data_IF_149083747469
#
_entry.id   IF_149083747469
#
_cell.length_a   1.000
_cell.length_b   1.000
_cell.length_c   1.000
_cell.angle_alpha   90.00
_cell.angle_beta   90.00
_cell.angle_gamma   90.00
#
_symmetry.space_group_name_H-M   'P 1'
#
loop_
_entity.id
_entity.type
_entity.pdbx_description
1 polymer ?
#
# COMPACT_ATOMS: atom_id res chain seq x y z
N UNK A 1 9.35 4.88 3.22
CA UNK A 1 7.90 4.53 3.21
C UNK A 1 6.69 4.94 2.01
N UNK A 2 5.69 4.10 1.53
CA UNK A 2 4.78 4.57 1.15
C UNK A 2 3.49 4.89 1.79
N UNK A 3 3.07 5.85 1.59
CA UNK A 3 2.06 6.10 1.73
C UNK A 3 0.49 5.20 1.15
N UNK A 4 0.65 5.14 0.34
CA UNK A 4 -0.42 4.32 -0.90
C UNK A 4 0.03 2.87 -0.27
N UNK A 5 0.89 2.21 0.04
CA UNK A 5 1.22 1.21 0.25
C UNK A 5 0.59 0.04 1.28
N UNK A 6 0.96 1.19 2.69
CA UNK A 6 0.01 0.85 3.75
C UNK A 6 -1.29 1.19 4.28
N UNK A 7 -1.80 2.06 3.14
CA UNK A 7 -3.14 2.31 2.93
C UNK A 7 -3.89 1.12 2.17
N UNK A 8 -3.20 0.59 1.46
CA UNK A 8 -3.64 -0.29 0.36
C UNK A 8 -3.95 -1.49 1.34
N UNK A 9 -2.60 -2.16 2.06
CA UNK A 9 -2.48 -2.95 2.80
C UNK A 9 -3.57 -3.36 3.90
N UNK A 10 -3.88 -1.90 4.41
CA UNK A 10 -4.55 -2.15 6.12
C UNK A 10 -6.13 -2.28 5.14
N UNK A 11 -6.28 -1.19 4.27
CA UNK A 11 -7.74 -1.31 3.43
C UNK A 11 -8.01 -2.63 3.23
N UNK A 12 -7.29 -3.45 2.99
CA UNK A 12 -7.16 -4.68 2.28
C UNK A 12 -7.61 -5.96 3.60
N UNK A 13 -6.89 -5.59 4.29
CA UNK A 13 -6.97 -6.30 5.88
C UNK A 13 -8.47 -5.84 6.22
N UNK A 14 -9.11 -4.70 6.50
CA UNK A 14 -9.96 -3.88 7.14
C UNK A 14 -11.24 -4.81 6.06
N UNK A 15 -11.79 -4.51 5.03
CA UNK A 15 -12.73 -4.89 4.09
C UNK A 15 -12.53 -6.45 4.34
N UNK A 16 -11.83 -7.48 4.31
CA UNK A 16 -11.88 -8.31 4.51
C UNK A 16 -13.00 -9.00 5.87
N UNK A 17 -12.41 -8.30 7.17
CA UNK A 17 -12.53 -8.95 8.39
C UNK A 17 -14.02 -8.90 8.50
N UNK A 18 -14.57 -9.97 9.21
CA UNK A 18 -16.21 -10.26 9.47
C UNK A 18 -16.86 -10.43 8.57
N UNK A 19 -16.21 -10.39 7.18
CA UNK A 19 -17.12 -10.57 5.63
C UNK A 19 -16.65 -12.10 5.37
N UNK A 20 -15.44 -12.86 5.71
CA UNK A 20 -15.19 -13.99 4.78
C UNK A 20 -15.66 -15.19 6.16
N UNK A 21 -15.58 -16.46 6.05
CA UNK A 21 -15.16 -17.35 7.47
C UNK A 21 -13.98 -17.49 8.18
N UNK A 22 -13.09 -16.84 8.01
CA UNK A 22 -11.97 -16.54 8.37
C UNK A 22 -12.61 -15.52 9.72
N UNK A 23 -13.27 -14.69 9.76
CA UNK A 23 -14.01 -13.84 10.61
C UNK A 23 -12.85 -12.56 10.84
N UNK A 24 -12.43 -12.80 12.23
CA UNK A 24 -11.91 -11.66 12.53
C UNK A 24 -9.83 -12.21 12.53
N UNK A 25 -10.11 -13.78 11.83
CA UNK A 25 -8.58 -14.44 11.88
C UNK A 25 -7.93 -13.79 10.34
N UNK A 26 -7.80 -12.75 10.62
CA UNK A 26 -7.26 -11.62 8.91
C UNK A 26 -6.06 -11.40 9.38
N UNK A 27 -4.98 -11.35 8.95
CA UNK A 27 -3.79 -10.71 9.78
C UNK A 27 -2.98 -9.74 8.85
N UNK A 28 -2.66 -8.93 8.90
CA UNK A 28 -1.51 -8.08 8.52
C UNK A 28 -0.35 -8.49 8.57
N UNK A 29 0.53 -8.52 7.32
CA UNK A 29 1.63 -9.29 7.42
C UNK A 29 2.44 -9.69 8.49
N UNK A 30 1.10 -10.76 9.07
CA UNK A 30 2.19 -11.63 10.01
C UNK A 30 3.11 -12.27 9.30
N UNK A 31 4.59 -12.39 10.20
CA UNK A 31 6.22 -12.54 9.97
C UNK A 31 5.91 -13.84 11.09
N UNK A 32 5.41 -15.45 10.61
CA UNK A 32 5.49 -15.95 11.06
C UNK A 32 5.03 -18.06 10.60
N UNK A 33 6.32 -18.93 10.27
CA UNK A 33 5.33 -20.49 10.29
C UNK A 33 3.79 -20.45 10.54
N UNK A 34 3.27 -20.30 8.88
CA UNK A 34 2.02 -21.05 9.04
C UNK A 34 1.22 -21.83 10.33
N UNK A 35 2.12 -23.10 9.91
CA UNK A 35 1.61 -24.03 11.66
C UNK A 35 2.11 -23.41 13.20
N UNK A 36 2.83 -22.69 13.52
CA UNK A 36 2.73 -21.83 14.50
C UNK A 36 1.41 -20.62 14.82
N UNK A 37 0.96 -20.21 13.75
CA UNK A 37 -0.51 -19.06 13.69
C UNK A 37 -1.40 -20.23 13.58
N UNK A 38 -0.92 -21.37 12.76
CA UNK A 38 -2.68 -22.53 13.10
C UNK A 38 -2.61 -23.24 14.70
N UNK A 39 -1.69 -22.96 15.29
CA UNK A 39 -1.54 -23.45 16.53
C UNK A 39 -2.81 -22.49 17.81
N UNK A 40 -4.01 -23.03 17.60
CA UNK A 40 -5.04 -22.93 18.44
C UNK A 40 -6.45 -22.35 17.70
N UNK A 41 -5.95 -22.15 16.11
CA UNK A 41 -7.26 -21.25 16.01
C UNK A 41 -7.55 -22.71 15.04
N UNK A 42 -9.21 -22.73 15.25
CA UNK A 42 -10.09 -23.77 14.80
C UNK A 42 -10.64 -22.74 13.41
N UNK A 43 -10.25 -22.07 13.37
CA UNK A 43 -10.55 -21.38 11.68
C UNK A 43 -9.82 -20.84 10.85
N UNK A 44 -10.35 -21.18 9.54
CA UNK A 44 -9.50 -20.44 8.41
C UNK A 44 -9.06 -19.09 8.65
N UNK A 45 -7.55 -18.86 8.13
CA UNK A 45 -6.92 -17.87 8.21
C UNK A 45 -6.45 -17.49 7.06
N UNK A 46 -6.30 -15.87 7.00
CA UNK A 46 -5.65 -15.04 5.75
C UNK A 46 -4.67 -14.34 6.34
N UNK A 47 -3.61 -14.23 5.55
CA UNK A 47 -2.69 -13.30 5.96
C UNK A 47 -2.64 -12.76 4.54
N UNK A 48 -2.48 -11.20 4.56
CA UNK A 48 -2.43 -9.87 3.52
C UNK A 48 -1.13 -9.35 3.27
N UNK A 49 0.03 -9.55 2.35
CA UNK A 49 0.96 -8.61 2.63
C UNK A 49 1.12 -8.21 1.19
N UNK A 50 2.27 -7.32 1.19
CA UNK A 50 2.64 -6.79 0.12
C UNK A 50 4.09 -6.67 0.04
N UNK A 51 4.37 -7.83 -0.83
CA UNK A 51 5.64 -8.36 -1.23
C UNK A 51 6.33 -7.82 -1.56
N UNK A 52 6.08 -7.28 -2.82
CA UNK A 52 7.05 -6.57 -4.39
C UNK A 52 6.12 -4.91 -4.13
N UNK A 53 7.09 -4.37 -5.11
CA UNK A 53 7.11 -2.44 -5.20
C UNK A 53 7.86 -2.58 -6.49
N UNK A 54 7.11 -2.43 -7.43
CA UNK A 54 7.61 -1.67 -8.61
C UNK A 54 7.57 -0.16 -9.06
N UNK A 55 8.41 0.59 -9.47
CA UNK A 55 7.99 2.04 -10.26
C UNK A 55 8.33 1.78 -11.78
N UNK A 56 7.62 1.40 -12.43
CA UNK A 56 7.84 1.31 -13.93
C UNK A 56 8.45 2.66 -14.33
N UNK A 57 9.30 1.82 -15.25
CA UNK A 57 9.81 3.15 -15.86
C UNK A 57 8.95 3.73 -17.27
N UNK A 58 8.48 5.17 -17.32
CA UNK A 58 7.30 5.50 -17.84
C UNK A 58 7.82 6.04 -18.84
N UNK A 59 8.99 5.99 -19.46
CA UNK A 59 9.80 6.71 -20.61
C UNK A 59 9.71 8.12 -21.03
N UNK A 60 9.14 8.86 -19.53
CA UNK A 60 8.97 10.27 -19.47
C UNK A 60 10.45 10.83 -18.89
N UNK A 61 10.57 12.13 -18.53
CA UNK A 61 11.53 12.47 -17.99
C UNK A 61 11.16 13.06 -16.69
N UNK A 62 10.06 12.17 -16.08
CA UNK A 62 9.94 12.23 -14.59
C UNK A 62 11.43 11.21 -13.67
N UNK A 63 11.98 12.01 -13.04
CA UNK A 63 13.54 11.32 -12.12
C UNK A 63 12.71 11.13 -10.93
N UNK A 64 11.23 11.65 -10.42
CA UNK A 64 11.10 11.46 -8.96
C UNK A 64 10.74 10.49 -8.67
N UNK A 65 10.74 10.14 -7.44
CA UNK A 65 10.36 9.40 -6.51
C UNK A 65 8.61 9.21 -5.89
N UNK A 66 8.32 10.55 -6.18
CA UNK A 66 7.16 10.67 -6.55
C UNK A 66 6.20 11.15 -7.22
N UNK A 67 4.54 11.52 -7.45
CA UNK A 67 3.78 11.47 -8.62
C UNK A 67 3.63 10.01 -9.41
N UNK A 68 4.60 9.24 -9.47
CA UNK A 68 4.46 8.63 -10.57
C UNK A 68 3.77 6.68 -9.77
N UNK A 69 2.62 6.06 -10.46
CA UNK A 69 2.17 4.79 -10.33
C UNK A 69 2.78 3.78 -9.77
N UNK A 70 2.43 3.09 -9.05
CA UNK A 70 3.49 2.07 -8.41
C UNK A 70 2.53 0.86 -8.68
N UNK A 71 3.71 -0.08 -8.72
CA UNK A 71 2.99 -2.06 -9.28
C UNK A 71 3.75 -2.63 -7.94
N UNK A 72 2.52 -2.97 -7.14
CA UNK A 72 2.45 -3.77 -5.77
C UNK A 72 1.85 -5.23 -6.10
N UNK A 73 2.73 -5.90 -5.62
CA UNK A 73 2.75 -7.37 -5.47
C UNK A 73 2.07 -7.98 -4.34
N UNK A 74 0.58 -8.07 -4.20
CA UNK A 74 -0.18 -8.29 -2.89
C UNK A 74 -0.32 -9.59 -2.82
N UNK A 75 0.17 -10.51 -1.50
CA UNK A 75 0.22 -11.90 -1.23
C UNK A 75 -1.02 -12.25 -0.44
N UNK A 76 -2.32 -12.88 -1.05
CA UNK A 76 -2.99 -13.42 -0.13
C UNK A 76 -3.11 -14.89 0.34
N UNK A 77 -2.44 -15.18 1.53
CA UNK A 77 -2.22 -16.38 1.80
C UNK A 77 -3.54 -16.91 2.90
N UNK A 78 -4.30 -18.06 2.10
CA UNK A 78 -5.12 -18.93 2.68
C UNK A 78 -4.81 -20.11 3.71
N UNK A 79 -5.09 -20.00 4.88
CA UNK A 79 -5.01 -21.73 5.09
C UNK A 79 -5.98 -22.07 6.08
N UNK A 80 -6.22 -23.16 5.84
CA UNK A 80 -7.31 -23.77 6.73
C UNK A 80 -6.53 -25.20 7.67
N UNK A 81 -6.79 -25.41 8.89
CA UNK A 81 -6.26 -26.56 9.87
C UNK A 81 -7.87 -27.38 10.70
N UNK A 82 -7.60 -28.19 11.30
CA UNK A 82 -8.82 -28.24 12.13
C UNK A 82 -6.97 -29.06 13.24
N UNK A 83 -8.43 -28.40 14.66
CA UNK A 83 -7.57 -29.19 15.88
C UNK A 83 -8.13 -30.22 16.09
N UNK A 84 -7.48 -31.46 16.22
CA UNK A 84 -7.86 -32.58 16.59
C UNK A 84 -6.89 -33.00 18.19
N UNK A 85 -7.92 -32.78 18.69
CA UNK A 85 -7.69 -33.05 20.23
C UNK A 85 -6.99 -34.76 20.06
N UNK A 86 -6.12 -35.02 20.59
CA UNK A 86 -5.98 -36.59 20.72
C UNK A 86 -5.58 -36.80 22.36
N UNK A 87 -6.25 -37.98 22.70
CA UNK A 87 -6.19 -38.01 24.61
C UNK A 87 -4.62 -39.12 24.07
N UNK A 88 -3.45 -38.60 24.84
CA UNK A 88 -2.48 -39.56 24.71
C UNK A 88 -1.96 -39.56 26.68
N UNK A 89 -2.74 -41.29 26.99
CA UNK A 89 -2.03 -41.46 28.32
C UNK A 89 -2.76 -40.04 29.29
N UNK A 90 -4.25 -40.10 28.95
CA UNK A 90 -4.97 -39.58 29.88
C UNK A 90 -5.33 -37.96 29.81
N UNK A 91 -4.09 -37.52 29.11
CA UNK A 91 -3.53 -36.23 28.85
C UNK A 91 -3.94 -35.31 27.24
N UNK A 92 -5.15 -34.74 27.54
CA UNK A 92 -5.78 -33.80 26.45
C UNK A 92 -4.65 -33.05 25.44
N UNK A 93 -3.84 -33.83 24.77
CA UNK A 93 -3.51 -33.09 23.88
C UNK A 93 -4.30 -32.29 22.73
N UNK A 94 -4.06 -31.29 22.20
CA UNK A 94 -4.43 -30.42 20.86
C UNK A 94 -3.51 -30.44 20.18
N UNK A 95 -3.38 -31.35 19.07
CA UNK A 95 -3.06 -31.19 17.61
C UNK A 95 -3.49 -30.93 16.79
N UNK A 96 -2.82 -29.84 16.12
CA UNK A 96 -3.56 -29.36 14.82
C UNK A 96 -3.31 -30.68 13.93
N UNK A 97 -4.59 -30.96 13.60
CA UNK A 97 -4.56 -32.17 12.53
C UNK A 97 -6.00 -31.70 11.09
N UNK A 98 -5.19 -32.38 10.56
CA UNK A 98 -6.33 -31.99 8.84
C UNK A 98 -7.83 -32.76 9.62
N UNK A 99 -8.12 -32.14 8.92
CA UNK A 99 -9.59 -32.44 8.69
C UNK A 99 -10.03 -33.06 7.75
N UNK A 100 -11.08 -33.92 8.33
CA UNK A 100 -11.11 -35.81 7.73
C UNK A 100 -11.42 -36.10 6.29
N UNK A 101 -11.33 -34.74 5.19
CA UNK A 101 -11.11 -35.32 3.65
C UNK A 101 -10.18 -33.56 3.29
N UNK A 102 -9.06 -34.12 2.28
CA UNK A 102 -8.86 -33.06 0.94
C UNK A 102 -9.57 -32.27 0.55
N UNK A 103 -10.90 -32.97 0.42
CA UNK A 103 -11.71 -32.50 -0.59
C UNK A 103 -12.55 -31.57 0.17
N UNK A 104 -12.82 -31.64 1.73
CA UNK A 104 -13.22 -30.66 2.55
C UNK A 104 -12.45 -29.26 2.43
N UNK A 105 -11.49 -29.35 2.77
CA UNK A 105 -10.16 -28.04 2.93
C UNK A 105 -10.33 -27.54 1.76
N UNK A 106 -9.90 -28.06 0.71
CA UNK A 106 -10.49 -27.39 -0.87
C UNK A 106 -11.41 -26.80 -0.87
N UNK A 107 -12.66 -27.28 -0.90
CA UNK A 107 -13.85 -26.47 -0.24
C UNK A 107 -13.96 -25.66 0.04
N UNK A 108 -13.41 -25.31 1.40
CA UNK A 108 -13.14 -24.44 1.94
C UNK A 108 -12.04 -22.77 1.67
N UNK A 109 -11.04 -23.21 1.32
CA UNK A 109 -10.03 -22.41 0.48
C UNK A 109 -10.59 -21.91 -0.66
N UNK A 110 -11.69 -22.65 -1.79
CA UNK A 110 -12.42 -22.31 -2.77
C UNK A 110 -13.33 -20.94 -2.23
N UNK A 111 -14.18 -21.30 -1.21
CA UNK A 111 -15.41 -20.28 -0.84
C UNK A 111 -14.55 -19.42 -0.01
N UNK A 112 -13.50 -19.13 1.18
CA UNK A 112 -12.40 -18.00 1.41
C UNK A 112 -12.24 -17.64 0.08
N UNK A 113 -11.40 -17.84 -0.85
CA UNK A 113 -10.83 -17.07 -2.20
C UNK A 113 -12.21 -16.93 -2.65
N UNK A 114 -13.30 -16.90 -2.79
CA UNK A 114 -14.50 -15.82 -3.52
C UNK A 114 -14.83 -15.39 -2.39
N UNK A 115 -14.83 -15.26 -1.48
CA UNK A 115 -14.93 -14.22 -0.48
C UNK A 115 -14.41 -13.07 -0.17
N UNK A 116 -13.02 -13.36 0.18
CA UNK A 116 -12.42 -12.07 -0.12
C UNK A 116 -12.30 -10.89 -1.44
N UNK A 117 -11.91 -11.91 -2.48
CA UNK A 117 -12.19 -11.20 -3.71
C UNK A 117 -13.47 -10.27 -3.86
N UNK A 118 -15.19 -10.64 -3.15
CA UNK A 118 -15.99 -10.09 -3.33
C UNK A 118 -15.57 -8.95 -2.07
N UNK A 119 -15.34 -9.42 -1.01
CA UNK A 119 -15.06 -8.15 0.13
C UNK A 119 -14.33 -6.87 -0.74
N UNK A 120 -13.12 -7.35 -1.42
CA UNK A 120 -12.65 -6.18 -2.05
C UNK A 120 -13.38 -5.47 -2.56
N UNK A 121 -14.47 -5.75 -3.12
CA UNK A 121 -15.36 -5.47 -4.48
C UNK A 121 -16.70 -5.35 -4.18
N UNK A 122 -16.83 -5.16 -2.35
CA UNK A 122 -18.17 -5.00 -1.78
C UNK A 122 -18.32 -3.14 -2.02
N UNK A 123 -19.55 -3.05 -3.17
CA UNK A 123 -19.94 -1.14 -2.81
C UNK A 123 -20.50 -1.28 -1.73
N UNK A 124 -20.30 0.32 -1.05
CA UNK A 124 -20.90 0.77 0.38
C UNK A 124 -20.50 0.49 1.31
N UNK A 125 -18.74 0.07 1.25
CA UNK A 125 -17.64 -0.25 2.31
C UNK A 125 -16.74 0.97 2.78
N UNK A 126 -16.45 1.21 3.62
CA UNK A 126 -15.62 2.50 3.62
C UNK A 126 -13.92 1.54 2.98
N UNK A 127 -13.49 0.96 3.42
CA UNK A 127 -12.49 0.16 3.36
C UNK A 127 -12.46 -0.32 2.09
N UNK A 128 -13.25 -0.87 1.62
CA UNK A 128 -13.17 -2.11 0.54
C UNK A 128 -13.23 -0.80 -0.45
N UNK A 129 -14.08 0.50 -0.69
CA UNK A 129 -14.24 1.88 -1.65
C UNK A 129 -12.59 2.32 -1.52
N UNK A 130 -12.21 2.58 -0.41
CA UNK A 130 -10.61 3.08 -0.38
C UNK A 130 -9.37 2.41 -1.28
N UNK A 131 -9.61 0.34 -0.71
CA UNK A 131 -9.24 -0.20 -1.45
C UNK A 131 -9.07 -0.35 -3.06
N UNK A 132 -10.76 0.49 -3.69
CA UNK A 132 -10.60 0.39 -4.96
C UNK A 132 -10.51 2.27 -5.16
N UNK A 133 -10.53 2.91 -4.62
CA UNK A 133 -9.46 4.15 -4.67
C UNK A 133 -8.65 4.07 -5.10
N UNK A 134 -7.88 3.62 -4.42
CA UNK A 134 -6.17 3.39 -4.18
C UNK A 134 -5.73 2.76 -5.68
N UNK A 135 -6.46 1.48 -6.33
CA UNK A 135 -5.42 0.69 -7.05
C UNK A 135 -6.74 1.02 -8.60
N UNK A 136 -5.73 1.25 -9.38
CA UNK A 136 -6.19 1.93 -10.46
C UNK A 136 -6.21 0.77 -11.63
N UNK A 137 -6.24 -0.88 -11.39
CA UNK A 137 -5.72 -1.83 -12.00
C UNK A 137 -5.29 -2.77 -11.31
N UNK A 138 -5.88 -3.91 -11.78
CA UNK A 138 -5.98 -5.52 -11.17
C UNK A 138 -5.69 -6.30 -11.99
N UNK A 139 -3.61 -6.54 -12.26
CA UNK A 139 -2.99 -7.15 -12.92
C UNK A 139 -3.23 -8.99 -13.20
N UNK A 140 -2.15 -9.55 -13.25
CA UNK A 140 -1.82 -10.90 -12.78
C UNK A 140 -2.53 -11.26 -11.89
N UNK A 141 -3.40 -12.25 -11.94
CA UNK A 141 -3.67 -13.51 -10.74
C UNK A 141 -2.91 -14.55 -10.57
N UNK A 142 -2.34 -15.26 -9.86
CA UNK A 142 -1.81 -16.26 -9.68
C UNK A 142 -1.99 -17.01 -8.42
N UNK A 143 -2.75 -18.63 -8.66
CA UNK A 143 -2.66 -19.25 -7.25
C UNK A 143 -1.68 -20.29 -7.50
N UNK A 144 -1.49 -20.57 -6.07
CA UNK A 144 -0.30 -21.91 -5.98
C UNK A 144 -0.71 -22.55 -4.92
N UNK A 145 -0.50 -23.69 -4.51
CA UNK A 145 -1.11 -24.48 -3.31
C UNK A 145 0.36 -24.20 -2.88
N UNK A 146 0.14 -24.07 -1.62
CA UNK A 146 1.52 -24.33 -0.30
C UNK A 146 1.36 -25.83 0.29
N UNK A 147 2.50 -26.11 -0.18
CA UNK A 147 3.28 -27.47 0.38
C UNK A 147 3.98 -27.31 1.84
N UNK A 148 3.88 -27.75 2.67
CA UNK A 148 5.26 -27.54 3.67
C UNK A 148 5.33 -29.28 3.83
N UNK A 149 6.61 -29.97 3.50
CA UNK A 149 7.10 -31.21 3.63
C UNK A 149 7.59 -31.28 4.75
N UNK A 150 7.73 -30.35 5.99
CA UNK A 150 8.97 -30.48 7.02
C UNK A 150 8.31 -30.98 8.35
N UNK A 151 7.02 -30.24 8.44
CA UNK A 151 6.49 -30.57 9.43
C UNK A 151 5.70 -31.38 10.18
N UNK A 152 5.53 -31.87 9.55
CA UNK A 152 4.58 -33.43 9.91
C UNK A 152 3.27 -33.31 9.83
N UNK A 153 3.14 -31.94 9.71
CA UNK A 153 1.78 -31.18 9.94
C UNK A 153 1.19 -30.89 8.66
N UNK A 154 0.32 -31.75 7.79
CA UNK A 154 -0.65 -31.56 6.40
C UNK A 154 -1.69 -30.30 6.89
N UNK A 155 -1.68 -29.44 5.97
CA UNK A 155 -2.24 -28.06 6.63
C UNK A 155 -2.26 -27.89 5.01
N UNK A 156 -3.85 -27.25 4.65
CA UNK A 156 -4.09 -26.74 3.01
C UNK A 156 -3.89 -25.56 3.00
N UNK A 157 -2.88 -25.08 2.36
CA UNK A 157 -2.53 -23.47 2.24
C UNK A 157 -2.65 -23.01 0.43
N UNK A 158 -3.14 -21.82 0.53
CA UNK A 158 -3.14 -21.34 -1.12
C UNK A 158 -2.46 -20.04 -0.81
N UNK A 159 -1.75 -19.39 -1.91
CA UNK A 159 -0.91 -18.36 -1.92
C UNK A 159 -1.69 -17.90 -2.91
N UNK A 160 -2.36 -16.71 -3.06
CA UNK A 160 -2.89 -15.99 -4.45
C UNK A 160 -2.00 -14.57 -4.52
N UNK A 161 -1.29 -14.66 -5.54
CA UNK A 161 -0.70 -13.19 -5.77
C UNK A 161 -1.39 -12.39 -6.54
N UNK A 162 -1.26 -11.23 -6.29
CA UNK A 162 -2.30 -10.28 -6.88
C UNK A 162 -1.28 -8.82 -7.62
N UNK A 163 -1.23 -8.54 -8.83
CA UNK A 163 -0.33 -7.53 -9.09
C UNK A 163 -1.39 -6.30 -9.89
N UNK A 164 -1.08 -5.20 -8.84
CA UNK A 164 -1.61 -4.03 -8.51
C UNK A 164 -1.25 -3.17 -9.27
N UNK A 165 -1.86 -1.99 -9.94
CA UNK A 165 -1.54 -0.85 -10.05
C UNK A 165 -2.26 -0.04 -9.94
N UNK A 166 -1.37 0.83 -9.00
CA UNK A 166 -1.94 1.97 -7.39
C UNK A 166 -1.94 3.28 -8.60
N UNK A 167 -2.68 4.38 -7.36
CA UNK A 167 -2.46 5.59 -8.04
C UNK A 167 -0.75 5.81 -7.65
N UNK A 168 -0.53 7.03 -7.85
CA UNK A 168 0.94 7.61 -7.76
C UNK A 168 1.18 7.85 -6.36
N UNK A 169 2.56 7.64 -5.62
CA UNK A 169 2.77 8.19 -4.07
C UNK A 169 2.56 9.43 -4.34
N UNK A 170 1.46 10.23 -3.32
CA UNK A 170 1.38 11.87 -3.22
C UNK A 170 3.04 12.42 -3.04
N UNK A 171 3.40 13.76 -3.75
CA UNK A 171 4.16 14.52 -3.49
C UNK A 171 3.78 14.86 -1.94
N UNK A 172 4.57 15.69 -1.40
CA UNK A 172 4.37 16.31 0.35
C UNK A 172 3.95 17.45 -0.47
N UNK A 173 2.45 17.36 0.61
CA UNK A 173 2.15 19.12 -0.32
C UNK A 173 0.96 18.49 -0.80
N UNK A 174 0.77 18.13 -1.64
CA UNK A 174 0.18 17.82 -2.86
C UNK A 174 -1.15 17.17 -1.89
N UNK A 175 -2.70 17.35 -2.67
CA UNK A 175 -3.43 16.63 -1.94
C UNK A 175 -3.59 15.77 -3.20
N UNK A 176 -4.18 14.42 -2.50
CA UNK A 176 -4.64 13.19 -3.19
C UNK A 176 -6.05 12.78 -2.52
N UNK A 177 -6.99 12.99 -3.34
CA UNK A 177 -8.00 12.52 -2.57
C UNK A 177 -8.37 11.12 -1.89
N UNK A 178 -8.40 10.14 -2.34
CA UNK A 178 -7.73 8.93 -2.41
C UNK A 178 -6.94 8.16 -0.79
N UNK A 179 -5.61 9.18 -0.80
CA UNK A 179 -4.93 9.64 0.46
C UNK A 179 -5.55 9.76 1.44
N UNK A 180 -5.81 11.19 1.11
CA UNK A 180 -6.80 12.07 2.13
C UNK A 180 -7.87 11.41 2.78
N UNK A 181 -8.64 10.34 2.03
CA UNK A 181 -9.57 9.68 2.62
C UNK A 181 -9.27 8.44 3.55
N UNK A 182 -8.04 7.63 3.02
CA UNK A 182 -7.22 6.43 3.79
C UNK A 182 -6.99 7.35 5.08
N UNK A 183 -6.61 8.28 5.38
CA UNK A 183 -6.09 8.49 6.55
C UNK A 183 -6.91 8.92 7.18
N UNK A 184 -8.23 9.64 6.79
CA UNK A 184 -9.53 9.97 7.60
C UNK A 184 -9.91 8.18 8.24
N UNK A 185 -9.96 7.81 7.35
CA UNK A 185 -10.39 6.37 8.44
C UNK A 185 -9.78 6.04 8.99
N UNK A 186 -8.36 5.58 8.89
CA UNK A 186 -7.29 5.62 9.73
C UNK A 186 -7.46 6.28 11.20
N UNK A 187 -7.69 7.80 11.06
CA UNK A 187 -7.87 8.02 12.21
C UNK A 187 -9.14 8.24 12.78
N UNK A 188 -10.30 7.46 12.19
CA UNK A 188 -11.19 7.13 13.02
C UNK A 188 -11.70 6.03 13.66
N UNK A 189 -10.54 5.28 13.28
CA UNK A 189 -10.19 3.70 13.69
C UNK A 189 -9.55 3.68 14.96
N UNK A 190 -9.64 3.04 16.04
CA UNK A 190 -8.96 3.12 17.50
C UNK A 190 -7.55 2.39 17.68
N UNK A 191 -7.73 1.27 16.45
CA UNK A 191 -5.79 0.70 16.56
C UNK A 191 -5.54 1.63 15.13
N UNK A 192 -5.27 2.81 14.52
CA UNK A 192 -4.54 3.24 13.56
C UNK A 192 -4.58 4.45 13.88
N UNK A 193 -5.08 5.46 15.05
CA UNK A 193 -5.93 6.82 14.87
C UNK A 193 -4.09 7.29 15.15
N UNK A 194 -3.12 6.54 15.79
CA UNK A 194 -1.80 7.29 15.60
C UNK A 194 -1.17 7.06 14.17
N UNK A 195 -1.34 5.99 13.56
CA UNK A 195 -0.51 6.37 12.60
C UNK A 195 -1.28 6.79 11.60
N UNK A 196 -2.48 7.18 11.66
CA UNK A 196 -3.19 8.28 10.44
C UNK A 196 -2.60 9.66 10.56
N UNK A 197 -2.64 9.77 11.99
CA UNK A 197 -1.71 11.23 12.63
C UNK A 197 -0.51 11.26 12.18
N UNK A 198 0.35 10.05 12.10
CA UNK A 198 1.59 10.19 11.44
C UNK A 198 1.83 10.72 9.65
N UNK A 199 0.61 9.65 9.23
CA UNK A 199 0.92 9.63 7.54
C UNK A 199 0.51 11.09 7.50
N UNK A 200 -0.21 11.69 8.05
CA UNK A 200 -0.97 13.28 7.86
C UNK A 200 0.18 13.90 7.72
N UNK A 201 0.94 13.78 8.47
CA UNK A 201 2.24 14.64 9.00
C UNK A 201 3.31 14.36 8.09
N UNK A 202 3.60 13.16 7.45
CA UNK A 202 4.35 13.40 6.02
C UNK A 202 3.88 14.10 5.31
N UNK A 203 2.15 13.54 4.87
CA UNK A 203 1.95 14.19 3.92
C UNK A 203 1.64 15.68 3.82
N UNK A 204 1.57 16.19 4.82
CA UNK A 204 1.31 17.79 5.16
C UNK A 204 2.97 18.18 4.99
N UNK A 205 3.98 17.31 5.16
CA UNK A 205 5.51 18.12 5.25
C UNK A 205 6.02 18.90 4.40
N UNK A 206 5.37 19.03 3.27
CA UNK A 206 5.73 19.61 2.07
C UNK A 206 4.47 21.04 1.59
N UNK A 207 3.73 20.95 2.96
CA UNK A 207 2.66 22.12 3.30
C UNK A 207 2.82 23.57 2.42
N UNK A 208 4.04 23.74 3.15
CA UNK A 208 4.48 25.27 3.07
C UNK A 208 5.74 25.54 1.65
N UNK A 209 5.60 24.71 1.12
CA UNK A 209 6.35 24.23 -0.25
C UNK A 209 5.40 25.21 -1.19
N UNK A 210 6.75 26.07 -2.03
CA UNK A 210 6.21 26.60 -3.33
C UNK A 210 5.92 25.67 -4.42
N UNK A 211 5.09 26.10 -5.15
CA UNK A 211 4.78 25.35 -6.87
C UNK A 211 6.14 25.26 -7.18
N UNK A 212 6.78 25.72 -6.90
CA UNK A 212 8.23 25.86 -7.72
C UNK A 212 8.96 24.35 -6.53
N UNK A 213 8.77 24.41 -5.71
CA UNK A 213 9.78 23.52 -4.62
C UNK A 213 8.81 22.09 -4.80
N UNK A 214 7.77 21.94 -5.44
CA UNK A 214 6.89 20.83 -5.51
C UNK A 214 7.15 20.64 -6.72
N UNK A 215 7.29 21.08 -7.68
CA UNK A 215 7.82 20.55 -9.45
C UNK A 215 9.25 20.25 -9.40
N UNK A 216 9.89 20.61 -8.34
CA UNK A 216 11.74 20.38 -8.03
C UNK A 216 11.33 18.79 -7.34
N UNK A 217 10.51 18.59 -6.76
CA UNK A 217 10.51 17.68 -5.85
C UNK A 217 10.05 16.49 -6.68
N UNK A 218 8.57 16.66 -8.12
CA UNK A 218 8.73 15.42 -9.28
C UNK A 218 9.37 15.44 -9.73
N UNK A 219 9.83 16.36 -10.12
CA UNK A 219 11.43 15.93 -11.52
C UNK A 219 12.41 15.54 -10.91
N UNK A 220 12.73 15.13 -9.55
CA UNK A 220 13.76 15.14 -9.29
C UNK A 220 15.08 16.08 -9.85
N UNK A 221 14.91 17.00 -10.02
CA UNK A 221 15.69 17.80 -10.39
C UNK A 221 16.70 19.25 -9.31
N UNK A 222 17.89 19.15 -10.03
CA UNK A 222 18.78 20.66 -8.93
C UNK A 222 17.85 21.64 -9.91
N UNK A 223 17.83 22.62 -9.21
CA UNK A 223 17.60 23.85 -9.79
C UNK A 223 18.25 24.40 -10.70
N UNK A 224 19.48 24.33 -10.54
CA UNK A 224 20.29 24.52 -11.73
C UNK A 224 20.30 23.62 -12.92
N UNK A 225 19.78 22.12 -12.57
CA UNK A 225 19.34 21.38 -14.22
C UNK A 225 18.34 21.84 -14.52
N UNK A 226 17.38 22.11 -13.73
CA UNK A 226 16.17 23.14 -13.92
C UNK A 226 15.93 24.17 -14.85
N UNK A 227 16.69 25.31 -14.40
CA UNK A 227 16.84 26.18 -14.81
C UNK A 227 18.01 26.27 -16.24
N UNK A 228 18.51 25.24 -15.87
CA UNK A 228 19.59 24.73 -17.44
C UNK A 228 18.49 24.53 -18.70
N UNK A 229 17.34 23.91 -18.51
CA UNK A 229 16.49 23.46 -19.28
C UNK A 229 15.41 24.07 -19.67
N UNK A 230 15.02 25.72 -18.96
CA UNK A 230 14.14 26.44 -19.14
C UNK A 230 13.25 26.80 -18.17
N UNK A 231 13.28 25.81 -17.11
CA UNK A 231 12.20 25.78 -15.88
C UNK A 231 12.44 26.58 -14.74
N UNK A 232 11.78 27.88 -14.56
CA UNK A 232 11.75 28.59 -13.78
C UNK A 232 10.89 28.94 -13.10
N UNK A 233 11.30 29.24 -11.76
CA UNK A 233 9.81 29.65 -11.23
C UNK A 233 9.47 30.81 -11.50
N UNK A 234 8.09 30.81 -11.96
CA UNK A 234 7.00 32.05 -11.69
C UNK A 234 7.49 33.37 -10.82
N UNK A 235 7.97 34.30 -11.32
CA UNK A 235 8.22 35.72 -10.70
C UNK A 235 6.92 35.67 -9.79
N UNK A 236 6.67 35.97 -8.77
CA UNK A 236 4.88 36.83 -8.26
C UNK A 236 5.40 38.48 -8.59
N UNK A 237 4.16 38.42 -9.43
CA UNK A 237 4.36 40.41 -9.27
C UNK A 237 4.21 41.11 -8.28
N UNK A 238 4.41 40.55 -6.72
CA UNK A 238 4.69 41.26 -5.68
C UNK A 238 5.84 41.15 -5.73
N UNK A 239 6.85 40.55 -6.33
CA UNK A 239 8.42 40.84 -6.29
C UNK A 239 8.84 41.86 -7.65
N UNK A 240 8.35 42.84 -7.18
CA UNK A 240 9.33 44.37 -8.19
C UNK A 240 10.72 43.81 -8.30
N UNK A 241 10.82 43.39 -8.93
CA UNK A 241 12.80 43.39 -9.50
C UNK A 241 13.46 44.85 -8.84
N UNK A 242 13.53 45.16 -8.01
CA UNK A 242 14.30 46.28 -7.55
C UNK A 242 15.77 46.33 -8.18
N UNK A 243 16.31 45.53 -9.00
CA UNK A 243 17.56 45.38 -9.49
C UNK A 243 18.01 44.39 -9.77
N UNK A 244 17.99 43.90 -11.53
CA UNK A 244 18.55 42.66 -12.04
C UNK A 244 19.30 43.04 -12.73
N UNK A 245 20.61 42.47 -12.16
CA UNK A 245 21.68 42.40 -12.32
C UNK A 245 22.13 41.24 -13.49
N UNK A 246 22.35 41.71 -14.66
CA UNK A 246 22.22 40.79 -15.78
C UNK A 246 24.18 40.31 -16.10
N UNK A 247 24.88 39.84 -15.01
CA UNK A 247 26.20 39.63 -15.55
C UNK A 247 26.81 38.16 -15.92
N UNK A 248 25.79 38.61 -17.57
CA UNK A 248 26.12 37.40 -17.97
C UNK A 248 26.57 37.85 -19.53
N UNK A 249 27.50 37.63 -20.30
CA UNK A 249 28.10 37.83 -21.50
C UNK A 249 28.56 38.81 -21.49
N UNK A 250 29.71 39.15 -21.31
CA UNK A 250 30.67 40.58 -21.37
C UNK A 250 29.76 41.93 -21.76
N UNK A 251 29.04 41.96 -21.25
CA UNK A 251 28.37 43.63 -20.96
C UNK A 251 27.80 44.13 -19.98
N UNK A 252 29.46 44.70 -19.39
CA UNK A 252 29.43 44.91 -17.74
C UNK A 252 28.94 46.33 -18.22
N UNK A 253 28.09 46.76 -17.52
CA UNK A 253 26.91 48.09 -17.33
C UNK A 253 25.95 48.51 -17.62
N UNK A 254 25.02 47.67 -17.84
CA UNK A 254 23.81 48.37 -17.95
C UNK A 254 22.86 47.75 -16.52
N UNK A 255 22.99 49.03 -15.95
CA UNK A 255 21.70 48.82 -14.92
C UNK A 255 20.47 49.50 -15.44
N UNK A 256 19.26 48.51 -14.95
CA UNK A 256 18.05 48.99 -15.81
C UNK A 256 17.26 49.23 -14.40
N UNK A 257 17.56 50.51 -14.17
CA UNK A 257 15.96 51.02 -13.03
C UNK A 257 14.67 51.28 -13.48
N UNK A 258 13.29 50.30 -12.93
CA UNK A 258 12.50 50.47 -13.20
C UNK A 258 12.10 51.51 -12.26
N UNK A 259 11.43 52.26 -12.40
CA UNK A 259 10.61 53.62 -11.61
C UNK A 259 9.39 53.05 -11.43
N UNK A 260 8.74 52.74 -10.28
CA UNK A 260 7.50 52.41 -9.79
C UNK A 260 6.62 53.50 -10.33
#
# INVERSE_FOLDING_TARGET
MSIVRQLLQIAAVQAMRGRTVAKEAIFDSRIGPLPDILKGEEKPILVVSIEESEQPEDGGNDAGFFGRSIRFTMLVQAAVASAVSVDIDGEETVTVGIGETDAGYEATLNVLERQWRMALSKPADAWAELFRDLVMRVGVIRDARGINPKSGHRHASRFTEVVLTTVPEPVPGEESQAVERGITLLEGHPDYAELGALLRSLLSAGAAATDWQKLRHQLFGSEQTLLAVGIAPLVSEEDTLTTAILERTGLSGVTVTGDA
#
